data_IF_783373078807
#
_entry.id   IF_783373078807
#
_cell.length_a   1.000
_cell.length_b   1.000
_cell.length_c   1.000
_cell.angle_alpha   90.00
_cell.angle_beta   90.00
_cell.angle_gamma   90.00
#
_symmetry.space_group_name_H-M   'P 1'
#
loop_
_entity.id
_entity.type
_entity.pdbx_description
1 polymer ?
#
# COMPACT_ATOMS: atom_id res chain seq x y z
N UNK A 1 -10.49 6.22 -20.59
CA UNK A 1 -11.77 5.59 -20.11
C UNK A 1 -12.47 5.84 -19.01
N UNK A 2 -12.59 7.57 -18.70
CA UNK A 2 -13.14 8.37 -17.71
C UNK A 2 -14.55 7.87 -17.29
N UNK A 3 -14.31 7.51 -16.33
CA UNK A 3 -15.58 6.82 -15.11
C UNK A 3 -16.48 6.11 -15.77
N UNK A 4 -15.82 4.36 -15.77
CA UNK A 4 -16.76 3.62 -15.22
C UNK A 4 -17.29 3.87 -13.67
N UNK A 5 -18.60 3.77 -13.79
CA UNK A 5 -19.32 4.10 -12.24
C UNK A 5 -18.68 3.19 -11.69
N UNK A 6 -18.45 3.90 -10.32
CA UNK A 6 -17.59 2.71 -9.15
C UNK A 6 -18.59 2.05 -8.86
N UNK A 7 -18.17 0.68 -8.87
CA UNK A 7 -19.02 -0.73 -8.97
C UNK A 7 -19.49 -1.31 -7.91
N UNK A 8 -18.63 -0.90 -6.62
CA UNK A 8 -18.80 -1.41 -5.42
C UNK A 8 -19.15 0.78 -4.41
N UNK A 9 -19.81 0.12 -3.52
CA UNK A 9 -20.56 1.58 -3.15
C UNK A 9 -19.32 1.71 -1.96
N UNK A 10 -19.38 3.54 -1.68
CA UNK A 10 -18.39 3.74 -1.07
C UNK A 10 -18.46 3.47 0.51
N UNK A 11 -19.13 3.00 1.28
CA UNK A 11 -18.98 2.35 2.74
C UNK A 11 -17.98 1.26 2.52
N UNK A 12 -18.02 0.47 1.47
CA UNK A 12 -17.94 -0.94 1.25
C UNK A 12 -16.34 -0.94 1.13
N UNK A 13 -15.92 0.15 0.30
CA UNK A 13 -14.62 0.92 -0.18
C UNK A 13 -13.79 0.89 1.38
N UNK A 14 -14.00 2.18 1.68
CA UNK A 14 -14.10 2.31 3.26
C UNK A 14 -13.57 0.90 3.83
N UNK A 15 -14.70 0.69 3.80
CA UNK A 15 -14.51 -0.19 5.19
C UNK A 15 -13.52 -1.43 4.37
N UNK A 16 -13.29 -2.07 3.52
CA UNK A 16 -12.55 -2.69 2.86
C UNK A 16 -10.97 -2.14 2.55
N UNK A 17 -11.03 -0.88 2.83
CA UNK A 17 -9.47 -0.63 3.10
C UNK A 17 -9.22 0.41 4.67
N UNK A 18 -9.87 0.29 4.98
CA UNK A 18 -9.45 0.10 6.88
C UNK A 18 -9.72 -1.25 7.24
N UNK A 19 -9.48 -2.04 6.57
CA UNK A 19 -9.72 -3.51 7.49
C UNK A 19 -8.18 -4.32 6.84
N UNK A 20 -8.15 -4.47 5.35
CA UNK A 20 -7.14 -5.05 4.40
C UNK A 20 -5.89 -5.25 4.56
N UNK A 21 -5.14 -3.87 5.77
CA UNK A 21 -4.07 -4.42 5.81
C UNK A 21 -3.80 -5.08 7.15
N UNK A 22 -4.39 -5.23 8.39
CA UNK A 22 -5.07 -5.37 9.38
C UNK A 22 -4.96 -6.84 9.18
N UNK A 23 -5.81 -7.05 8.47
CA UNK A 23 -6.20 -9.00 7.66
C UNK A 23 -4.90 -9.11 6.99
N UNK A 24 -4.23 -8.90 6.42
CA UNK A 24 -3.27 -8.91 5.59
C UNK A 24 -2.16 -9.37 6.77
N UNK A 25 -1.99 -9.06 7.76
CA UNK A 25 -0.86 -9.18 8.49
C UNK A 25 -1.18 -10.05 9.47
N UNK A 26 -2.81 -10.36 9.83
CA UNK A 26 -3.14 -11.60 10.89
C UNK A 26 -3.12 -12.68 10.01
N UNK A 27 -3.05 -12.65 9.04
CA UNK A 27 -2.70 -13.80 8.13
C UNK A 27 -2.03 -14.94 7.76
N UNK A 28 -1.98 -16.01 7.31
CA UNK A 28 -1.16 -17.03 7.20
C UNK A 28 -0.49 -16.30 5.64
N UNK A 29 0.76 -17.41 5.51
CA UNK A 29 1.52 -16.47 4.30
C UNK A 29 0.95 -16.55 3.16
N UNK A 30 -0.05 -17.64 2.88
CA UNK A 30 -0.78 -17.80 1.53
C UNK A 30 -1.68 -16.50 1.27
N UNK A 31 -2.40 -16.41 2.43
CA UNK A 31 -3.65 -15.53 2.34
C UNK A 31 -3.23 -14.00 2.02
N UNK A 32 -1.62 -13.74 2.70
CA UNK A 32 -1.17 -12.61 3.43
C UNK A 32 -0.48 -12.42 1.30
N UNK A 33 -0.24 -13.19 1.10
CA UNK A 33 0.21 -12.82 -0.55
C UNK A 33 -1.04 -12.61 -0.98
N UNK A 34 -2.44 -13.11 -1.64
CA UNK A 34 -3.34 -12.61 -2.28
C UNK A 34 -3.73 -11.13 -1.63
N UNK A 35 -4.08 -11.28 -0.35
CA UNK A 35 -3.93 -9.79 0.74
C UNK A 35 -3.53 -8.29 0.04
N UNK A 36 -2.10 -9.04 -0.08
CA UNK A 36 -0.88 -7.69 -0.83
C UNK A 36 -1.07 -7.42 -2.56
N UNK A 37 -1.45 -8.40 -3.14
CA UNK A 37 -1.76 -8.11 -4.63
C UNK A 37 -3.07 -7.35 -4.32
N UNK A 38 -4.12 -7.92 -3.58
CA UNK A 38 -5.35 -6.95 -3.53
C UNK A 38 -5.45 -5.72 -3.19
N UNK A 39 -4.50 -5.12 -2.20
CA UNK A 39 -3.97 -4.23 -1.53
C UNK A 39 -3.35 -3.22 -2.86
N UNK A 40 -2.61 -3.85 -3.90
CA UNK A 40 -1.98 -3.33 -4.72
C UNK A 40 -2.97 -3.00 -5.98
N UNK A 41 -3.84 -3.92 -6.27
CA UNK A 41 -4.73 -3.53 -6.93
C UNK A 41 -5.56 -2.27 -6.91
N UNK A 42 -6.36 -2.12 -5.57
CA UNK A 42 -6.62 -0.73 -4.97
C UNK A 42 -5.82 -0.08 -4.92
N UNK A 43 -5.03 0.09 -4.35
CA UNK A 43 -3.65 0.97 -4.46
C UNK A 43 -2.99 1.73 -5.82
N UNK A 44 -3.63 1.19 -6.79
CA UNK A 44 -3.39 1.63 -8.54
C UNK A 44 -4.92 2.70 -8.57
N UNK A 45 -5.51 2.54 -7.89
CA UNK A 45 -6.59 3.78 -8.42
C UNK A 45 -7.00 4.76 -7.46
N UNK A 46 -6.63 4.03 -6.16
CA UNK A 46 -6.92 4.77 -5.01
C UNK A 46 -5.53 5.76 -3.93
N UNK A 47 -4.35 5.19 -4.44
CA UNK A 47 -2.92 5.70 -3.56
C UNK A 47 -2.37 6.49 -4.48
N UNK A 48 -2.12 7.84 -4.27
CA UNK A 48 -2.47 8.45 -2.93
C UNK A 48 -3.80 8.98 -2.92
N UNK A 49 -3.88 9.70 -3.47
CA UNK A 49 -5.29 10.37 -3.22
C UNK A 49 -6.43 10.51 -2.13
N UNK A 50 -7.04 9.11 -2.81
CA UNK A 50 -7.96 8.07 -2.18
C UNK A 50 -7.98 7.22 -0.87
N UNK A 51 -6.74 6.82 -1.17
CA UNK A 51 -6.63 6.08 0.58
C UNK A 51 -4.98 6.97 1.25
N UNK A 52 -4.92 7.75 1.41
CA UNK A 52 -4.02 8.93 2.79
C UNK A 52 -3.45 7.61 3.53
N UNK A 53 -3.85 7.18 3.87
CA UNK A 53 -3.74 6.46 5.35
C UNK A 53 -2.96 5.13 5.45
N UNK A 54 -2.67 4.91 3.93
CA UNK A 54 -2.06 3.11 3.65
C UNK A 54 -1.11 3.37 4.02
N UNK A 55 0.02 4.71 3.57
CA UNK A 55 1.79 5.02 4.00
C UNK A 55 1.66 4.89 5.51
N UNK A 56 0.79 6.15 6.09
CA UNK A 56 1.11 5.55 7.54
C UNK A 56 1.09 4.65 8.49
N UNK A 57 -0.14 3.47 7.84
CA UNK A 57 -0.32 2.25 8.52
C UNK A 57 0.78 1.44 7.85
N UNK A 58 1.41 1.39 6.90
CA UNK A 58 2.39 0.57 6.84
C UNK A 58 3.64 0.98 7.41
N UNK A 59 4.13 2.20 7.41
CA UNK A 59 5.31 2.65 8.40
C UNK A 59 4.90 1.94 10.05
N UNK A 60 3.79 2.58 10.30
CA UNK A 60 3.57 2.16 11.58
C UNK A 60 3.82 0.40 12.31
N UNK A 61 4.14 0.26 11.36
CA UNK A 61 3.97 -1.69 11.13
C UNK A 61 5.20 -2.46 11.16
N UNK A 62 6.40 -1.60 10.91
CA UNK A 62 7.84 -1.33 10.96
C UNK A 62 8.30 -1.59 12.18
N UNK A 63 7.32 -0.78 12.76
CA UNK A 63 7.93 -0.42 14.35
C UNK A 63 7.46 -1.77 15.37
N UNK A 64 6.71 -2.34 14.60
CA UNK A 64 6.25 -3.80 15.48
C UNK A 64 7.58 -4.80 16.28
N UNK A 65 8.29 -4.74 15.17
CA UNK A 65 9.70 -6.18 15.54
C UNK A 65 9.41 -7.16 15.31
N UNK A 66 8.15 -7.60 14.72
CA UNK A 66 7.83 -8.87 14.15
C UNK A 66 8.01 -8.81 12.60
N UNK A 67 8.81 -10.14 12.50
CA UNK A 67 9.42 -10.58 10.93
C UNK A 67 8.30 -10.86 10.29
N UNK A 68 6.93 -11.37 10.68
CA UNK A 68 5.87 -11.99 9.85
C UNK A 68 5.25 -10.60 9.07
N UNK A 69 5.16 -9.62 10.17
CA UNK A 69 4.25 -8.32 10.23
C UNK A 69 5.20 -7.29 8.89
N UNK A 70 6.50 -7.19 9.47
CA UNK A 70 7.65 -6.75 8.59
C UNK A 70 7.36 -7.41 7.28
N UNK A 71 7.52 -8.68 6.87
CA UNK A 71 7.86 -9.06 5.85
C UNK A 71 6.31 -8.70 5.11
N UNK A 72 5.10 -9.35 5.17
CA UNK A 72 4.11 -8.57 5.11
C UNK A 72 3.93 -7.35 4.68
N UNK A 73 4.08 -6.17 5.14
CA UNK A 73 4.63 -4.97 5.01
C UNK A 73 5.54 -4.64 3.80
N UNK A 74 6.50 -4.92 3.73
CA UNK A 74 7.52 -5.38 2.62
C UNK A 74 7.14 -5.65 1.34
N UNK A 75 6.42 -6.74 0.97
CA UNK A 75 5.68 -7.20 0.40
C UNK A 75 4.63 -6.64 -0.55
N UNK A 76 3.82 -6.03 0.00
CA UNK A 76 2.68 -4.67 0.22
C UNK A 76 3.17 -3.61 -0.67
N UNK A 77 4.40 -2.86 -0.10
CA UNK A 77 4.92 -2.24 -0.78
C UNK A 77 5.73 -2.34 -1.93
N UNK A 78 6.35 -3.19 -2.18
CA UNK A 78 7.07 -3.59 -3.00
C UNK A 78 5.97 -3.96 -4.19
N UNK A 79 5.11 -4.40 -4.33
CA UNK A 79 3.85 -4.95 -4.73
C UNK A 79 3.03 -2.94 -5.79
N UNK A 80 2.87 -2.31 -4.85
CA UNK A 80 2.14 -0.68 -4.66
C UNK A 80 3.35 -0.23 -5.75
N UNK A 81 4.63 -0.16 -5.12
CA UNK A 81 5.35 0.40 -6.24
C UNK A 81 6.66 0.22 -6.86
N UNK A 82 6.14 -1.09 -7.80
CA UNK A 82 6.47 -2.04 -8.66
C UNK A 82 6.09 -1.14 -10.19
N UNK A 83 5.17 -0.36 -9.89
CA UNK A 83 4.42 0.24 -11.48
C UNK A 83 5.16 1.28 -11.61
N UNK A 84 5.68 1.73 -10.57
CA UNK A 84 6.85 3.12 -11.16
C UNK A 84 7.78 2.74 -12.29
N UNK A 85 8.08 1.31 -12.35
CA UNK A 85 8.91 1.16 -13.38
C UNK A 85 8.76 1.24 -15.10
N UNK A 86 7.28 1.27 -14.81
CA UNK A 86 6.51 1.37 -16.11
C UNK A 86 5.98 2.17 -16.15
N UNK A 87 5.88 3.25 -15.37
CA UNK A 87 4.82 3.97 -15.46
C UNK A 87 5.49 5.43 -16.42
N UNK A 88 4.54 5.98 -16.95
CA UNK A 88 5.30 7.50 -17.49
C UNK A 88 5.56 8.85 -16.96
N UNK A 89 6.28 9.39 -17.01
CA UNK A 89 6.80 10.23 -16.55
C UNK A 89 5.53 11.26 -16.75
N UNK A 90 5.17 11.82 -15.22
CA UNK A 90 3.95 12.80 -15.05
C UNK A 90 4.28 13.83 -13.96
N UNK A 91 3.57 14.74 -13.67
CA UNK A 91 3.90 15.84 -12.23
C UNK A 91 3.17 15.07 -10.90
N UNK A 92 2.11 13.78 -11.54
CA UNK A 92 1.25 13.31 -10.87
C UNK A 92 1.79 11.95 -10.10
N UNK A 93 2.58 11.45 -10.89
CA UNK A 93 3.98 10.15 -10.48
C UNK A 93 4.92 10.93 -9.58
N UNK A 94 5.58 11.63 -10.09
CA UNK A 94 6.56 12.45 -9.22
C UNK A 94 6.24 13.01 -8.17
N UNK A 95 5.00 13.27 -7.95
CA UNK A 95 4.52 14.14 -6.13
C UNK A 95 3.82 13.05 -5.54
N UNK A 96 3.63 11.91 -5.83
CA UNK A 96 3.02 10.48 -5.52
C UNK A 96 4.84 9.61 -5.24
N UNK A 97 5.69 9.63 -5.76
CA UNK A 97 6.85 9.17 -5.18
C UNK A 97 7.74 10.44 -4.37
N UNK A 98 7.50 11.23 -4.64
CA UNK A 98 8.40 12.21 -3.46
C UNK A 98 6.67 11.99 -1.81
N UNK A 99 6.14 11.90 -2.04
CA UNK A 99 5.24 11.44 -0.69
C UNK A 99 6.04 10.24 -0.57
N UNK A 100 5.90 9.17 -0.88
CA UNK A 100 6.55 7.91 -0.64
C UNK A 100 7.84 7.74 -0.37
N UNK A 101 9.09 8.91 -0.83
CA UNK A 101 9.99 8.61 -0.39
C UNK A 101 10.14 9.49 1.29
N UNK A 102 9.29 10.49 0.98
CA UNK A 102 9.54 11.60 2.66
C UNK A 102 8.78 10.87 3.59
N UNK A 103 7.80 10.17 3.36
CA UNK A 103 7.54 9.10 4.70
C UNK A 103 8.26 7.78 4.57
N UNK A 104 8.16 6.85 3.97
CA UNK A 104 9.07 5.50 3.52
C UNK A 104 10.21 5.22 3.90
N UNK A 105 10.77 6.81 3.05
CA UNK A 105 12.68 5.95 2.65
C UNK A 105 13.85 5.78 4.33
N UNK A 106 13.60 7.01 5.39
CA UNK A 106 13.67 6.82 6.68
C UNK A 106 13.46 5.53 7.44
N UNK A 107 12.10 5.23 7.34
CA UNK A 107 11.55 3.66 8.16
C UNK A 107 12.51 2.79 7.39
N UNK A 108 12.18 2.51 6.63
CA UNK A 108 12.82 1.48 5.57
C UNK A 108 14.12 1.42 6.01
N UNK A 109 15.05 2.11 5.23
CA UNK A 109 16.57 2.40 5.83
C UNK A 109 17.11 2.07 7.52
N UNK A 110 16.12 2.83 8.18
CA UNK A 110 16.53 2.13 9.90
C UNK A 110 16.48 0.83 10.15
N UNK A 111 15.24 -0.20 9.09
CA UNK A 111 14.92 -1.09 9.23
C UNK A 111 16.13 -2.05 9.42
N UNK A 112 16.99 -1.86 8.31
CA UNK A 112 18.03 -2.55 7.76
C UNK A 112 19.48 -1.98 8.72
N UNK A 113 19.37 -1.16 9.71
CA UNK A 113 20.62 -1.09 10.23
C UNK A 113 20.46 -2.01 12.02
#
# INVERSE_FOLDING_TARGET
VEDELNKICEADRVAIKANIVHLMLSSPEQIQKQLSDAISIIGREDFPQKWPDLLTEMVNRFQSGDFHVINGVLRTAHSLFKRYRHEFKSNELWTEIKLVLDAFALPLTNLFK
#
